data_IF_608696516021
#
_entry.id   IF_608696516021
#
_cell.length_a   1.000
_cell.length_b   1.000
_cell.length_c   1.000
_cell.angle_alpha   90.00
_cell.angle_beta   90.00
_cell.angle_gamma   90.00
#
_symmetry.space_group_name_H-M   'P 1'
#
loop_
_entity.id
_entity.type
_entity.pdbx_description
1 polymer ?
#
# COMPACT_ATOMS: atom_id res chain seq x y z
N UNK A 1 25.27 28.60 -4.27
CA UNK A 1 25.97 27.57 -5.32
C UNK A 1 26.33 26.19 -4.82
N UNK A 2 26.27 25.55 -3.57
CA UNK A 2 26.59 24.34 -3.01
C UNK A 2 25.44 23.69 -2.96
N UNK A 3 24.43 24.07 -2.70
CA UNK A 3 23.00 23.63 -2.16
C UNK A 3 22.04 23.35 -2.63
N UNK A 4 21.61 23.31 -3.96
CA UNK A 4 20.98 22.91 -5.12
C UNK A 4 21.67 21.36 -5.33
N UNK A 5 22.89 21.23 -5.20
CA UNK A 5 23.35 19.38 -5.56
C UNK A 5 23.06 18.40 -4.50
N UNK A 6 22.36 18.99 -3.37
CA UNK A 6 21.71 17.89 -2.43
C UNK A 6 20.31 17.08 -2.60
N UNK A 7 19.79 18.47 -3.12
CA UNK A 7 18.26 18.24 -3.79
C UNK A 7 17.96 17.65 -5.01
N UNK A 8 18.87 17.68 -5.81
CA UNK A 8 18.37 16.76 -7.22
C UNK A 8 19.71 15.40 -6.82
N UNK A 9 20.64 15.15 -5.85
CA UNK A 9 20.84 13.93 -5.40
C UNK A 9 19.83 12.88 -5.09
N UNK A 10 19.11 13.76 -3.86
CA UNK A 10 17.66 13.31 -3.84
C UNK A 10 16.54 12.52 -4.10
N UNK A 11 16.63 13.36 -5.15
CA UNK A 11 15.36 13.27 -6.21
C UNK A 11 15.65 12.15 -7.09
N UNK A 12 17.18 11.82 -7.53
CA UNK A 12 17.65 11.08 -8.34
C UNK A 12 17.63 9.63 -7.45
N UNK A 13 18.03 9.70 -6.23
CA UNK A 13 17.74 8.75 -5.23
C UNK A 13 16.16 7.63 -5.23
N UNK A 14 15.70 8.69 -4.89
CA UNK A 14 13.89 8.18 -5.04
C UNK A 14 13.47 7.52 -6.41
N UNK A 15 14.06 8.24 -7.13
CA UNK A 15 13.85 7.52 -8.28
C UNK A 15 14.08 5.76 -9.22
N UNK A 16 15.46 5.30 -7.80
CA UNK A 16 16.47 4.20 -7.68
C UNK A 16 14.69 2.92 -7.03
N UNK A 17 13.80 4.01 -6.09
CA UNK A 17 13.18 3.31 -4.84
C UNK A 17 11.96 2.62 -5.44
N UNK A 18 11.34 3.31 -6.75
CA UNK A 18 10.45 2.55 -7.73
C UNK A 18 11.32 2.35 -8.95
N UNK A 19 10.62 1.39 -8.80
CA UNK A 19 11.31 0.30 -10.04
C UNK A 19 10.64 0.98 -11.37
N UNK A 20 11.40 1.70 -11.67
CA UNK A 20 11.27 2.35 -13.27
C UNK A 20 12.29 1.74 -14.40
N UNK A 21 11.78 1.08 -15.30
CA UNK A 21 12.81 0.49 -16.32
C UNK A 21 13.45 1.97 -16.35
N UNK A 22 14.93 1.64 -16.48
CA UNK A 22 15.88 2.84 -17.32
C UNK A 22 16.04 2.19 -18.56
N UNK A 23 15.14 2.94 -19.53
CA UNK A 23 15.81 2.47 -21.10
C UNK A 23 17.14 3.44 -21.06
N UNK A 24 17.88 2.83 -20.96
CA UNK A 24 19.68 2.79 -21.15
C UNK A 24 19.81 3.12 -22.76
N UNK A 25 19.82 4.50 -23.25
CA UNK A 25 19.69 4.80 -25.07
C UNK A 25 21.15 4.30 -25.16
N UNK A 26 21.11 3.41 -26.39
CA UNK A 26 22.15 2.81 -26.82
C UNK A 26 23.20 3.62 -27.54
N UNK A 27 24.60 3.20 -27.31
CA UNK A 27 25.69 4.40 -28.04
C UNK A 27 25.47 4.60 -29.58
N UNK A 28 26.19 5.92 -29.70
CA UNK A 28 25.66 6.29 -30.61
C UNK A 28 25.80 6.00 -32.18
N UNK A 29 26.97 4.67 -32.53
CA UNK A 29 27.11 4.44 -33.73
C UNK A 29 26.19 3.22 -34.45
N UNK A 30 25.47 3.07 -33.47
CA UNK A 30 24.06 2.07 -34.24
C UNK A 30 22.94 2.81 -34.45
N UNK A 31 22.68 4.18 -34.55
CA UNK A 31 21.38 4.94 -34.49
C UNK A 31 20.56 4.40 -36.19
N UNK A 32 20.88 4.22 -36.99
CA UNK A 32 20.62 4.05 -38.13
C UNK A 32 19.63 2.61 -38.82
N UNK A 33 20.73 1.25 -38.22
CA UNK A 33 20.23 0.32 -38.05
C UNK A 33 19.45 0.09 -36.92
N UNK A 34 19.47 0.34 -35.50
CA UNK A 34 18.23 0.56 -34.89
C UNK A 34 17.02 1.35 -35.01
N UNK A 35 17.26 2.68 -35.47
CA UNK A 35 15.80 3.08 -36.46
C UNK A 35 14.93 2.62 -37.35
N UNK A 36 16.14 1.76 -38.40
CA UNK A 36 15.30 0.72 -39.50
C UNK A 36 14.68 -0.54 -38.89
N UNK A 37 15.04 -0.89 -37.79
CA UNK A 37 14.51 -2.13 -36.97
C UNK A 37 13.51 -1.55 -36.12
N UNK A 38 13.00 -0.79 -35.45
CA UNK A 38 12.15 0.13 -34.91
C UNK A 38 11.14 0.15 -36.01
N UNK A 39 11.41 0.91 -36.94
CA UNK A 39 10.09 1.24 -38.11
C UNK A 39 9.71 -0.53 -38.17
N UNK A 40 10.82 -1.20 -39.03
CA UNK A 40 10.07 -2.79 -39.17
C UNK A 40 9.09 -3.14 -38.12
N UNK A 41 9.51 -2.73 -36.78
CA UNK A 41 8.78 -3.40 -35.87
C UNK A 41 7.51 -2.85 -35.40
N UNK A 42 7.69 -1.47 -35.98
CA UNK A 42 6.60 -0.89 -35.63
C UNK A 42 5.73 -1.25 -36.58
N UNK A 43 5.68 -1.68 -38.07
CA UNK A 43 4.95 -1.77 -39.22
C UNK A 43 4.52 -3.28 -38.81
N UNK A 44 5.18 -4.50 -38.41
CA UNK A 44 5.12 -5.64 -37.80
C UNK A 44 3.97 -5.73 -37.27
N UNK A 45 3.96 -4.80 -35.94
CA UNK A 45 2.97 -4.56 -34.74
C UNK A 45 1.40 -4.03 -35.30
N UNK A 46 1.38 -2.76 -35.94
CA UNK A 46 0.08 -2.22 -36.68
C UNK A 46 -0.33 -3.85 -37.61
N UNK A 47 0.46 -4.43 -38.15
CA UNK A 47 0.03 -5.28 -38.61
C UNK A 47 -0.39 -6.61 -38.51
N UNK A 48 -0.45 -6.75 -36.85
CA UNK A 48 -1.28 -7.26 -36.14
C UNK A 48 -2.44 -6.95 -35.97
N UNK A 49 -3.19 -5.76 -36.07
CA UNK A 49 -4.10 -4.82 -35.79
C UNK A 49 -4.52 -5.42 -34.47
N UNK A 50 -4.16 -5.37 -33.19
CA UNK A 50 -4.59 -6.16 -31.72
C UNK A 50 -5.11 -4.79 -31.37
N UNK A 51 -6.55 -5.03 -31.03
CA UNK A 51 -7.43 -4.98 -29.76
C UNK A 51 -7.16 -5.01 -28.51
N UNK A 52 -7.50 -3.89 -28.16
CA UNK A 52 -7.37 -3.70 -26.59
C UNK A 52 -6.08 -4.07 -25.74
N UNK A 53 -5.94 -4.19 -24.68
CA UNK A 53 -4.95 -4.86 -24.02
C UNK A 53 -4.61 -6.20 -24.20
N UNK A 54 -3.17 -6.80 -24.91
CA UNK A 54 -3.15 -7.63 -24.91
C UNK A 54 -1.39 -8.32 -25.19
N UNK A 55 -1.00 -9.80 -25.37
CA UNK A 55 0.39 -9.57 -25.45
C UNK A 55 0.45 -10.52 -26.63
N UNK A 56 1.00 -10.93 -27.68
CA UNK A 56 1.14 -11.72 -28.78
C UNK A 56 2.72 -11.81 -29.10
N UNK A 57 3.00 -13.28 -29.50
CA UNK A 57 4.16 -13.51 -30.37
C UNK A 57 4.05 -13.79 -31.89
N UNK A 58 4.91 -12.81 -32.38
CA UNK A 58 4.62 -13.05 -34.26
C UNK A 58 6.36 -13.03 -34.25
N UNK A 59 6.52 -14.41 -35.12
CA UNK A 59 8.31 -14.39 -35.58
C UNK A 59 9.41 -14.08 -35.04
N UNK A 60 9.24 -14.63 -33.74
CA UNK A 60 10.35 -14.81 -32.42
C UNK A 60 10.44 -12.99 -32.16
N UNK A 61 9.16 -12.08 -32.02
CA UNK A 61 8.91 -10.96 -31.08
C UNK A 61 7.73 -11.18 -30.70
N UNK A 62 7.65 -10.80 -29.55
CA UNK A 62 6.19 -10.82 -28.60
C UNK A 62 6.35 -8.99 -28.54
N UNK A 63 4.79 -8.68 -28.80
CA UNK A 63 3.99 -7.36 -28.78
C UNK A 63 3.20 -7.34 -27.77
N UNK A 64 3.23 -6.48 -26.65
CA UNK A 64 2.27 -6.01 -25.83
C UNK A 64 1.73 -4.55 -26.08
N UNK A 65 0.18 -5.04 -26.21
CA UNK A 65 -0.34 -3.47 -26.19
C UNK A 65 -1.36 -3.32 -24.93
N UNK A 66 -1.00 -2.41 -24.63
CA UNK A 66 -2.48 -1.21 -23.14
C UNK A 66 -3.37 -0.41 -24.19
N UNK A 67 -4.69 -0.65 -23.74
CA UNK A 67 -5.72 0.30 -24.26
C UNK A 67 -5.82 0.92 -23.10
N UNK A 68 -5.87 2.11 -22.78
CA UNK A 68 -6.79 2.94 -21.65
C UNK A 68 -7.55 4.23 -22.63
N UNK A 69 -8.62 4.07 -21.41
CA UNK A 69 -9.78 5.11 -21.43
C UNK A 69 -8.93 6.32 -21.32
N UNK A 70 -9.26 7.62 -22.10
CA UNK A 70 -8.59 8.96 -21.61
C UNK A 70 -9.44 9.43 -20.76
N UNK A 71 -10.87 9.23 -20.66
CA UNK A 71 -11.71 9.89 -19.52
C UNK A 71 -11.19 11.28 -18.67
N UNK A 72 -10.87 12.00 -19.21
CA UNK A 72 -10.27 13.39 -18.81
C UNK A 72 -8.98 13.51 -18.00
N UNK A 73 -7.93 12.25 -18.70
CA UNK A 73 -6.64 12.17 -17.50
C UNK A 73 -6.10 12.83 -18.44
N UNK A 74 -4.30 13.24 -18.10
CA UNK A 74 -3.37 13.93 -18.31
C UNK A 74 -2.48 12.54 -19.11
N UNK A 75 -1.71 12.80 -20.11
CA UNK A 75 -1.11 11.99 -21.16
C UNK A 75 -0.08 11.18 -20.11
N UNK A 76 0.20 11.96 -18.80
CA UNK A 76 1.50 11.42 -18.49
C UNK A 76 0.88 10.73 -17.26
N UNK A 77 -0.16 10.61 -17.10
CA UNK A 77 -0.66 9.92 -16.06
C UNK A 77 -1.00 8.36 -17.00
N UNK A 78 -1.59 8.55 -18.29
CA UNK A 78 -1.98 7.90 -18.74
C UNK A 78 -0.62 6.48 -19.01
N UNK A 79 0.29 7.27 -19.63
CA UNK A 79 1.89 6.57 -19.98
C UNK A 79 2.42 5.66 -18.50
N UNK A 80 2.15 6.38 -17.43
CA UNK A 80 2.13 5.64 -16.15
C UNK A 80 1.61 4.11 -15.93
N UNK A 81 0.05 4.42 -16.15
CA UNK A 81 -1.00 3.07 -15.85
C UNK A 81 -0.42 2.59 -16.79
N UNK A 82 -0.13 2.72 -17.69
CA UNK A 82 -0.10 1.87 -19.21
C UNK A 82 1.78 0.77 -19.10
N UNK A 83 2.36 1.11 -18.31
CA UNK A 83 3.73 0.90 -17.89
C UNK A 83 3.31 -0.02 -16.87
N UNK A 84 2.24 -0.10 -15.76
CA UNK A 84 1.98 -0.43 -14.71
C UNK A 84 1.52 -1.91 -15.36
N UNK A 85 0.41 -1.90 -16.02
CA UNK A 85 -0.98 -2.73 -17.06
C UNK A 85 0.26 -3.42 -17.73
N UNK A 86 1.45 -3.17 -18.60
CA UNK A 86 2.41 -3.90 -19.60
C UNK A 86 3.47 -4.58 -18.31
N UNK A 87 3.66 -4.25 -17.41
CA UNK A 87 4.41 -5.07 -16.71
C UNK A 87 3.63 -5.90 -15.83
N UNK A 88 2.18 -5.95 -15.77
CA UNK A 88 1.07 -6.59 -15.28
C UNK A 88 1.11 -7.68 -16.10
N UNK A 89 0.73 -7.80 -17.53
CA UNK A 89 0.82 -8.52 -18.67
C UNK A 89 2.20 -9.23 -18.93
N UNK A 90 3.14 -9.05 -19.02
CA UNK A 90 4.64 -9.68 -19.36
C UNK A 90 4.84 -10.53 -18.18
N UNK A 91 4.26 -10.16 -16.45
CA UNK A 91 4.43 -10.94 -15.34
C UNK A 91 3.18 -11.82 -15.27
N UNK A 92 2.36 -11.93 -15.82
CA UNK A 92 1.12 -13.12 -16.15
C UNK A 92 1.81 -13.86 -16.81
N UNK A 93 2.16 -13.40 -18.37
CA UNK A 93 2.62 -14.13 -19.04
C UNK A 93 3.73 -15.18 -19.28
N UNK A 94 4.66 -14.59 -18.25
CA UNK A 94 6.11 -15.21 -18.13
C UNK A 94 5.81 -16.49 -16.69
N UNK A 95 4.79 -16.11 -15.91
CA UNK A 95 4.00 -16.96 -14.74
C UNK A 95 3.41 -18.10 -15.27
N UNK A 96 2.87 -18.03 -16.93
CA UNK A 96 1.62 -18.86 -17.46
C UNK A 96 2.27 -20.57 -16.84
N UNK A 97 3.51 -20.13 -17.86
CA UNK A 97 4.24 -21.75 -18.33
C UNK A 97 5.17 -22.49 -16.49
N UNK A 98 5.23 -21.51 -15.87
CA UNK A 98 5.83 -22.27 -14.12
C UNK A 98 4.87 -22.99 -14.10
N UNK A 99 4.73 -24.50 -14.53
CA UNK A 99 3.91 -25.20 -13.98
C UNK A 99 4.66 -25.99 -12.70
N UNK A 100 5.31 -25.46 -12.13
CA UNK A 100 6.26 -26.38 -11.29
C UNK A 100 5.45 -25.56 -9.41
N UNK A 101 5.45 -24.47 -10.00
CA UNK A 101 4.30 -24.11 -8.80
C UNK A 101 2.96 -24.08 -8.85
N UNK A 102 2.26 -25.36 -7.22
CA UNK A 102 0.99 -25.41 -6.83
C UNK A 102 0.13 -24.64 -6.18
N UNK A 103 1.35 -24.17 -5.71
CA UNK A 103 0.49 -22.88 -4.27
C UNK A 103 0.05 -21.94 -5.29
N UNK A 104 -0.95 -21.07 -5.40
CA UNK A 104 -1.63 -20.28 -5.90
C UNK A 104 -1.07 -18.71 -5.52
N UNK A 105 -0.62 -18.90 -4.04
CA UNK A 105 -0.47 -17.85 -3.34
C UNK A 105 0.94 -17.58 -4.02
N UNK A 106 1.95 -18.50 -4.22
CA UNK A 106 3.47 -17.98 -4.94
C UNK A 106 2.68 -17.71 -6.48
N UNK A 107 2.52 -18.28 -6.92
CA UNK A 107 1.55 -17.93 -8.37
C UNK A 107 0.99 -16.19 -8.13
N UNK A 108 0.30 -15.89 -7.51
CA UNK A 108 -0.15 -14.16 -7.02
C UNK A 108 1.25 -13.30 -7.06
N UNK A 109 1.90 -14.32 -6.18
CA UNK A 109 3.31 -13.01 -5.58
C UNK A 109 3.99 -12.73 -6.60
N UNK A 110 3.99 -13.82 -7.34
CA UNK A 110 4.77 -13.06 -9.26
C UNK A 110 4.15 -12.45 -9.65
N UNK A 111 3.02 -13.17 -10.23
CA UNK A 111 1.91 -12.16 -11.26
C UNK A 111 2.09 -11.26 -10.71
N UNK A 112 2.20 -10.11 -9.52
CA UNK A 112 2.28 -8.95 -8.97
C UNK A 112 3.49 -8.20 -9.27
N UNK A 113 4.48 -8.59 -9.89
CA UNK A 113 5.71 -7.82 -10.68
C UNK A 113 6.90 -7.72 -9.10
N UNK A 114 6.76 -8.23 -8.12
CA UNK A 114 7.43 -7.27 -7.06
C UNK A 114 9.16 -8.41 -7.72
N UNK A 115 9.04 -8.99 -8.48
CA UNK A 115 10.51 -9.37 -9.47
C UNK A 115 10.60 -8.68 -10.49
N UNK A 116 11.56 -7.94 -10.36
CA UNK A 116 11.72 -6.54 -11.24
C UNK A 116 11.78 -7.32 -12.30
N UNK A 117 10.89 -7.72 -13.51
CA UNK A 117 10.84 -8.16 -14.60
C UNK A 117 11.71 -7.16 -15.72
N UNK A 118 12.76 -6.89 -15.76
CA UNK A 118 13.40 -6.33 -16.62
C UNK A 118 13.67 -6.86 -18.10
N UNK A 119 12.45 -6.84 -19.12
CA UNK A 119 12.12 -7.23 -20.11
C UNK A 119 13.10 -6.60 -20.85
N UNK A 120 14.33 -6.46 -21.66
CA UNK A 120 14.73 -5.45 -22.28
C UNK A 120 13.50 -5.41 -23.95
N UNK A 121 13.41 -4.48 -24.23
CA UNK A 121 12.23 -3.98 -25.47
C UNK A 121 12.65 -2.25 -25.60
N UNK A 122 11.77 -2.26 -26.81
CA UNK A 122 11.05 -0.74 -27.18
C UNK A 122 9.78 -0.10 -26.98
N UNK A 123 9.64 0.69 -26.67
CA UNK A 123 8.35 1.10 -26.79
C UNK A 123 7.99 1.33 -28.09
N UNK A 124 7.39 1.39 -28.91
CA UNK A 124 6.83 1.44 -30.47
C UNK A 124 5.50 1.96 -30.94
N UNK A 125 5.00 2.40 -29.61
CA UNK A 125 4.24 3.34 -30.03
C UNK A 125 3.78 3.92 -28.21
N UNK A 126 3.28 4.94 -27.83
CA UNK A 126 3.01 5.57 -26.91
C UNK A 126 1.79 6.90 -26.92
N UNK A 127 1.11 6.70 -28.02
CA UNK A 127 0.19 8.07 -27.59
C UNK A 127 -1.54 7.69 -27.66
N UNK A 128 -2.64 9.13 -27.96
CA UNK A 128 -3.40 8.65 -27.97
C UNK A 128 -4.08 8.68 -29.26
N UNK A 129 -5.16 7.77 -29.33
CA UNK A 129 -6.03 7.35 -30.67
C UNK A 129 -7.67 7.39 -31.06
N UNK A 130 -8.30 8.59 -30.94
CA UNK A 130 -9.42 8.54 -30.60
C UNK A 130 -9.40 9.27 -28.83
N UNK A 131 -10.57 8.59 -28.45
CA UNK A 131 -10.74 8.40 -26.80
C UNK A 131 -9.92 7.57 -25.94
N UNK A 132 -8.98 6.98 -26.47
CA UNK A 132 -8.17 6.04 -25.77
C UNK A 132 -6.66 6.09 -25.74
N UNK A 133 -5.77 6.15 -25.11
CA UNK A 133 -4.55 6.09 -24.81
C UNK A 133 -4.01 4.83 -25.11
N UNK A 134 -2.87 4.65 -26.04
CA UNK A 134 -2.71 3.21 -26.63
C UNK A 134 -0.59 3.43 -26.33
N UNK A 135 -0.98 2.12 -25.26
CA UNK A 135 0.95 2.05 -25.60
C UNK A 135 0.92 0.80 -26.42
N UNK A 136 2.49 0.35 -27.06
CA UNK A 136 2.89 -0.34 -27.67
C UNK A 136 4.04 -0.74 -27.54
N UNK A 137 4.88 -1.87 -26.94
CA UNK A 137 5.70 -2.44 -26.72
C UNK A 137 6.24 -3.33 -27.31
N UNK A 138 7.73 -4.23 -27.65
CA UNK A 138 7.71 -5.14 -28.60
C UNK A 138 9.45 -5.43 -27.79
N UNK A 139 9.47 -6.91 -27.62
CA UNK A 139 10.63 -7.43 -26.97
C UNK A 139 10.83 -8.74 -27.98
N UNK A 140 12.12 -8.97 -28.20
CA UNK A 140 12.52 -10.39 -28.89
C UNK A 140 12.23 -11.69 -28.14
N UNK A 141 11.71 -12.71 -28.62
CA UNK A 141 11.29 -13.45 -27.59
C UNK A 141 12.36 -14.52 -26.96
N UNK A 142 13.53 -14.87 -27.78
CA UNK A 142 15.23 -14.90 -26.87
C UNK A 142 15.14 -14.19 -25.59
N UNK A 143 14.90 -13.23 -25.48
CA UNK A 143 15.17 -11.90 -24.02
C UNK A 143 13.54 -12.21 -23.11
N UNK A 144 12.38 -12.45 -24.04
CA UNK A 144 11.62 -12.64 -23.02
C UNK A 144 11.43 -13.96 -22.24
N UNK A 145 11.94 -15.65 -23.05
CA UNK A 145 12.23 -17.16 -22.97
C UNK A 145 13.79 -16.78 -21.26
N UNK A 146 14.06 -15.99 -21.78
CA UNK A 146 15.70 -16.02 -20.93
C UNK A 146 14.90 -15.27 -19.33
N UNK A 147 14.31 -14.36 -19.56
CA UNK A 147 13.33 -13.88 -18.27
C UNK A 147 12.54 -14.59 -17.96
N UNK A 148 11.63 -15.88 -18.82
CA UNK A 148 10.74 -16.79 -18.16
C UNK A 148 11.47 -17.46 -17.24
N UNK A 149 13.07 -18.12 -17.98
CA UNK A 149 13.63 -19.12 -17.35
C UNK A 149 14.51 -18.25 -15.98
N UNK A 150 14.41 -17.44 -15.80
CA UNK A 150 15.36 -16.95 -14.56
C UNK A 150 14.10 -16.74 -13.48
N UNK A 151 12.84 -16.44 -13.70
CA UNK A 151 11.67 -15.54 -13.17
C UNK A 151 11.48 -17.20 -12.50
N UNK A 152 11.03 -18.19 -13.33
CA UNK A 152 10.86 -19.88 -12.75
C UNK A 152 12.14 -20.16 -12.15
N UNK A 153 12.83 -19.66 -12.32
CA UNK A 153 14.70 -20.56 -11.53
C UNK A 153 14.31 -19.68 -10.15
N UNK A 154 13.88 -18.36 -10.26
CA UNK A 154 13.87 -17.47 -9.09
C UNK A 154 12.62 -18.14 -8.28
N UNK A 155 11.30 -18.56 -9.07
CA UNK A 155 10.27 -19.13 -8.21
C UNK A 155 10.35 -20.63 -7.78
N UNK A 156 11.53 -21.22 -8.26
CA UNK A 156 11.88 -22.62 -6.95
C UNK A 156 13.28 -22.43 -5.91
N UNK A 157 13.75 -20.95 -5.85
CA UNK A 157 14.11 -20.18 -4.75
C UNK A 157 13.87 -20.12 -4.04
N UNK A 158 13.70 -20.91 -2.41
CA UNK A 158 13.04 -20.52 -1.25
C UNK A 158 13.88 -19.03 -0.80
N UNK A 159 14.79 -18.93 -1.04
CA UNK A 159 15.53 -17.24 -0.31
C UNK A 159 14.67 -16.19 -1.24
N UNK A 160 13.49 -16.31 -2.56
CA UNK A 160 13.17 -14.89 -2.81
C UNK A 160 12.20 -14.71 -2.01
N UNK A 161 11.18 -15.95 -1.65
CA UNK A 161 9.99 -15.73 -1.26
C UNK A 161 10.41 -15.43 0.11
N UNK A 162 11.50 -16.29 0.95
CA UNK A 162 11.83 -15.31 1.96
C UNK A 162 12.07 -13.75 2.25
N UNK A 163 12.64 -13.19 1.17
CA UNK A 163 12.73 -11.85 0.96
C UNK A 163 11.65 -11.22 0.86
N UNK A 164 10.36 -11.70 -0.06
CA UNK A 164 9.61 -10.96 -0.44
C UNK A 164 8.97 -11.19 1.56
N UNK A 165 8.71 -12.35 1.66
CA UNK A 165 7.87 -12.29 3.33
C UNK A 165 8.74 -11.50 4.17
N UNK A 166 10.08 -10.99 3.98
CA UNK A 166 10.87 -10.14 4.75
C UNK A 166 9.97 -8.88 4.83
N UNK A 167 10.43 -8.62 3.22
CA UNK A 167 9.77 -7.12 2.72
C UNK A 167 8.37 -6.71 3.05
N UNK A 168 7.62 -7.85 2.84
CA UNK A 168 6.34 -7.20 3.16
C UNK A 168 5.79 -7.01 4.71
N UNK A 169 6.74 -7.89 5.74
CA UNK A 169 6.81 -7.11 7.41
C UNK A 169 6.94 -6.18 7.29
N UNK A 170 8.62 -5.55 6.74
CA UNK A 170 9.21 -4.51 7.04
C UNK A 170 8.01 -2.99 5.63
N UNK A 171 7.72 -3.55 5.18
CA UNK A 171 7.52 -1.95 3.56
C UNK A 171 5.79 -2.78 3.27
N UNK A 172 4.33 -3.27 4.33
CA UNK A 172 3.78 -2.82 3.85
C UNK A 172 3.24 -2.51 2.81
N UNK A 173 3.26 -1.35 2.51
CA UNK A 173 2.54 -0.71 1.41
C UNK A 173 3.08 -0.56 -0.02
N UNK A 174 4.59 -1.55 0.33
CA UNK A 174 4.80 -1.86 -1.72
C UNK A 174 3.84 -2.67 -2.05
N UNK A 175 3.52 -3.64 -1.08
CA UNK A 175 1.96 -5.14 -1.35
C UNK A 175 0.81 -4.77 -1.54
N UNK A 176 0.26 -3.66 -0.93
CA UNK A 176 -1.10 -3.36 -1.01
C UNK A 176 -1.64 -3.63 -2.16
N UNK A 177 -1.63 -4.03 -3.24
CA UNK A 177 -2.44 -4.47 -4.61
C UNK A 177 -2.87 -6.01 -4.13
N UNK A 178 -1.41 -6.59 -3.56
CA UNK A 178 -0.94 -7.78 -3.02
C UNK A 178 -1.88 -8.37 -1.77
N UNK A 179 -2.02 -7.50 -0.86
CA UNK A 179 -2.70 -7.69 0.22
C UNK A 179 -4.17 -7.50 0.09
N UNK A 180 -4.88 -6.67 -0.95
CA UNK A 180 -5.97 -6.80 -1.17
C UNK A 180 -6.44 -7.73 -2.26
N UNK A 181 -5.65 -8.47 -3.12
CA UNK A 181 -5.85 -9.52 -3.90
C UNK A 181 -6.01 -10.46 -3.09
N UNK A 182 -5.86 -10.65 -1.67
CA UNK A 182 -5.54 -12.11 -0.85
C UNK A 182 -6.48 -11.43 0.70
N UNK A 183 -7.45 -10.61 0.05
CA UNK A 183 -8.09 -10.57 1.60
C UNK A 183 -7.84 -9.97 2.45
N UNK A 184 -6.33 -9.65 2.64
CA UNK A 184 -5.88 -8.93 3.89
C UNK A 184 -6.49 -7.59 3.23
N UNK A 185 -7.68 -6.99 3.12
CA UNK A 185 -8.61 -5.71 2.92
C UNK A 185 -8.24 -4.56 4.25
N UNK A 186 -7.66 -5.26 5.09
CA UNK A 186 -7.93 -4.45 6.29
C UNK A 186 -6.36 -4.27 6.39
N UNK A 187 -5.15 -4.80 6.41
CA UNK A 187 -3.93 -4.61 6.16
C UNK A 187 -3.35 -3.44 5.26
N UNK A 188 -4.32 -3.31 3.88
CA UNK A 188 -4.13 -2.68 2.52
C UNK A 188 -4.51 -1.30 3.11
N UNK A 189 -5.96 -1.31 3.49
CA UNK A 189 -6.31 -0.28 3.64
C UNK A 189 -5.25 0.59 4.96
N UNK A 190 -4.47 -0.01 6.17
CA UNK A 190 -3.71 0.90 6.70
C UNK A 190 -2.07 1.22 6.03
N UNK A 191 -1.93 0.28 5.03
CA UNK A 191 -1.01 0.18 4.61
C UNK A 191 -0.90 1.66 3.77
N UNK A 192 -2.28 1.86 3.13
CA UNK A 192 -2.68 3.04 2.07
C UNK A 192 -2.56 4.20 2.81
N UNK A 193 -2.87 4.40 4.16
CA UNK A 193 -3.54 5.00 5.44
C UNK A 193 -1.61 6.17 5.54
N UNK A 194 -0.94 4.64 5.92
CA UNK A 194 0.51 5.38 6.26
C UNK A 194 1.58 5.91 5.48
N UNK A 195 1.15 5.13 3.97
CA UNK A 195 1.93 5.99 2.80
C UNK A 195 1.39 7.57 2.18
N UNK A 196 0.11 7.55 2.96
CA UNK A 196 -0.68 8.78 1.83
C UNK A 196 0.18 9.76 2.34
N UNK A 197 0.68 10.93 1.21
CA UNK A 197 1.70 11.80 1.57
C UNK A 197 0.85 12.80 1.67
N UNK A 198 -0.71 12.85 1.44
CA UNK A 198 -1.31 14.53 1.91
C UNK A 198 -1.30 15.13 3.33
N UNK A 199 -2.15 16.36 3.35
CA UNK A 199 -1.80 16.95 4.68
C UNK A 199 -2.88 16.62 5.80
N UNK A 200 -3.52 15.50 5.50
CA UNK A 200 -4.92 15.66 6.22
C UNK A 200 -4.70 14.22 7.45
N UNK A 201 -4.80 14.72 9.01
CA UNK A 201 -4.37 14.57 10.40
C UNK A 201 -6.25 14.18 10.21
N UNK A 202 -6.54 12.75 10.92
CA UNK A 202 -7.86 12.68 11.72
C UNK A 202 -7.95 12.17 13.00
N UNK A 203 -6.35 12.36 13.46
CA UNK A 203 -6.27 12.45 14.92
C UNK A 203 -5.88 13.94 15.46
N UNK A 204 -6.03 14.90 15.81
CA UNK A 204 -5.67 16.28 16.30
C UNK A 204 -5.63 16.19 18.26
N UNK A 205 -4.85 17.29 18.65
CA UNK A 205 -4.94 18.00 19.71
C UNK A 205 -6.62 18.65 20.18
N UNK A 206 -7.13 17.98 21.21
CA UNK A 206 -8.65 17.97 21.85
C UNK A 206 -8.45 20.01 21.42
N UNK A 207 -9.11 20.31 20.83
CA UNK A 207 -9.43 21.76 20.35
C UNK A 207 -10.41 22.50 21.37
N UNK A 208 -9.97 23.72 21.93
CA UNK A 208 -10.66 24.38 22.90
C UNK A 208 -11.69 24.90 21.88
N UNK A 209 -13.16 25.00 22.23
CA UNK A 209 -14.14 24.43 21.16
C UNK A 209 -14.04 26.53 20.66
N UNK A 210 -13.88 26.32 19.28
CA UNK A 210 -14.89 27.63 18.50
C UNK A 210 -14.14 27.60 17.09
N UNK A 211 -12.92 28.54 16.99
CA UNK A 211 -12.36 29.02 15.91
C UNK A 211 -11.39 27.91 14.76
N UNK A 212 -10.83 27.08 15.53
CA UNK A 212 -9.91 26.25 14.93
C UNK A 212 -10.63 24.58 14.31
N UNK A 213 -12.19 24.77 14.98
CA UNK A 213 -13.05 23.16 14.87
C UNK A 213 -13.72 24.05 13.44
N UNK A 214 -14.01 25.50 13.33
CA UNK A 214 -14.23 26.00 11.92
C UNK A 214 -12.74 25.59 10.84
N UNK A 215 -11.81 25.91 11.45
CA UNK A 215 -10.74 25.58 10.12
C UNK A 215 -10.67 24.04 9.87
N UNK A 216 -10.44 23.46 11.20
CA UNK A 216 -10.74 21.82 10.99
C UNK A 216 -11.92 21.31 9.62
N UNK A 217 -13.14 21.69 10.16
CA UNK A 217 -13.80 21.40 8.85
C UNK A 217 -14.07 22.11 7.49
N UNK A 218 -13.35 23.49 7.13
CA UNK A 218 -13.41 23.93 6.03
C UNK A 218 -12.16 23.13 5.62
N UNK A 219 -10.79 23.06 5.96
CA UNK A 219 -9.53 22.02 5.72
C UNK A 219 -10.64 20.52 4.92
N UNK A 220 -11.35 19.85 5.85
CA UNK A 220 -11.92 18.87 5.68
C UNK A 220 -13.05 18.98 4.42
N UNK A 221 -13.54 20.51 4.37
CA UNK A 221 -14.40 20.23 3.18
C UNK A 221 -13.37 20.73 1.57
N UNK A 222 -12.55 21.96 1.96
CA UNK A 222 -11.38 21.64 0.73
C UNK A 222 -10.40 20.11 0.25
N UNK A 223 -10.72 19.42 1.49
CA UNK A 223 -9.61 17.97 1.07
C UNK A 223 -10.88 17.16 0.51
N UNK A 224 -12.67 16.98 1.28
CA UNK A 224 -13.34 16.92 0.70
C UNK A 224 -13.24 16.72 -1.20
N UNK A 225 -13.65 18.08 -1.60
CA UNK A 225 -13.76 18.68 -2.91
C UNK A 225 -12.25 18.32 -3.65
N UNK A 226 -10.70 17.95 -3.36
CA UNK A 226 -9.65 17.75 -3.59
C UNK A 226 -9.77 16.09 -3.65
N UNK A 227 -9.98 15.81 -2.68
CA UNK A 227 -10.36 13.66 -2.84
C UNK A 227 -11.61 13.59 -3.76
N UNK A 228 -12.60 14.35 -3.70
CA UNK A 228 -13.67 13.95 -4.71
C UNK A 228 -12.53 14.55 -6.28
N UNK A 229 -11.85 15.09 -6.54
CA UNK A 229 -11.69 15.47 -7.64
C UNK A 229 -10.20 14.67 -7.84
N UNK A 230 -9.33 13.91 -6.95
CA UNK A 230 -8.52 12.72 -6.91
C UNK A 230 -9.34 11.54 -7.28
N UNK A 231 -9.31 11.44 -8.78
CA UNK A 231 -9.52 9.91 -9.40
C UNK A 231 -9.02 8.94 -8.60
N UNK A 232 -10.09 8.38 -8.27
CA UNK A 232 -9.84 6.61 -7.49
C UNK A 232 -8.67 5.71 -8.62
N UNK A 233 -8.85 6.18 -9.70
CA UNK A 233 -8.05 5.34 -10.86
C UNK A 233 -6.51 5.72 -10.69
N UNK A 234 -6.06 6.63 -9.87
CA UNK A 234 -4.68 6.79 -9.92
C UNK A 234 -4.20 4.84 -9.02
N UNK A 235 -5.57 4.14 -8.05
CA UNK A 235 -4.70 3.14 -7.47
C UNK A 235 -4.34 3.33 -6.30
N UNK A 236 -4.03 4.62 -5.53
CA UNK A 236 -3.31 4.99 -4.42
C UNK A 236 -4.71 5.82 -3.25
N UNK A 237 -5.61 5.69 -3.87
CA UNK A 237 -6.80 6.77 -3.34
C UNK A 237 -8.24 5.46 -3.43
N UNK A 238 -8.21 5.26 -2.15
CA UNK A 238 -9.31 4.50 -2.30
C UNK A 238 -10.45 4.73 -1.75
N UNK A 239 -11.98 4.73 -2.06
CA UNK A 239 -13.37 5.17 -1.35
C UNK A 239 -13.02 4.73 0.28
N UNK A 240 -12.72 3.52 0.83
CA UNK A 240 -12.13 3.65 2.56
C UNK A 240 -11.32 4.49 2.46
N UNK A 241 -10.11 4.47 1.75
CA UNK A 241 -8.90 5.92 2.44
C UNK A 241 -9.66 7.37 2.37
N UNK A 242 -10.44 7.59 1.30
CA UNK A 242 -10.97 8.74 1.25
C UNK A 242 -11.86 8.98 2.89
N UNK A 243 -12.71 7.81 2.82
CA UNK A 243 -13.71 7.95 4.18
C UNK A 243 -12.75 8.17 5.42
N UNK A 244 -11.82 7.63 5.70
CA UNK A 244 -11.06 6.94 6.97
C UNK A 244 -10.38 8.37 6.71
N UNK A 245 -9.70 9.27 6.02
CA UNK A 245 -9.26 10.41 6.01
C UNK A 245 -10.09 11.54 6.13
N UNK A 246 -11.54 11.12 5.78
CA UNK A 246 -12.51 12.37 5.79
C UNK A 246 -13.34 12.67 7.17
N UNK A 247 -12.93 11.37 8.06
CA UNK A 247 -14.21 11.06 8.90
C UNK A 247 -13.73 11.44 10.62
N UNK A 248 -14.53 12.58 10.57
CA UNK A 248 -14.64 13.06 11.68
C UNK A 248 -16.15 13.54 12.31
N UNK A 249 -17.13 13.21 11.66
CA UNK A 249 -18.67 13.07 11.74
C UNK A 249 -19.15 12.37 12.36
N UNK A 250 -20.39 12.38 13.17
CA UNK A 250 -20.67 11.18 13.87
C UNK A 250 -21.50 10.67 12.65
N UNK A 251 -21.52 10.23 12.05
CA UNK A 251 -22.54 9.71 10.72
C UNK A 251 -21.95 8.61 10.53
N UNK A 252 -23.10 6.96 10.27
CA UNK A 252 -22.85 6.11 10.27
C UNK A 252 -22.01 5.55 8.89
N UNK A 253 -21.70 6.13 7.95
CA UNK A 253 -21.35 6.66 6.67
C UNK A 253 -19.89 5.89 6.85
N UNK A 254 -19.02 5.85 7.29
CA UNK A 254 -18.08 4.93 7.78
C UNK A 254 -17.80 3.35 8.19
N UNK A 255 -18.50 3.38 9.32
CA UNK A 255 -18.57 1.89 9.66
C UNK A 255 -19.64 0.94 8.60
N UNK A 256 -20.46 1.47 7.65
CA UNK A 256 -21.30 0.82 6.83
C UNK A 256 -19.95 0.65 5.08
N UNK A 257 -19.48 1.78 5.26
CA UNK A 257 -18.58 1.79 3.98
C UNK A 257 -16.92 0.00 4.26
N UNK A 258 -17.26 0.17 5.47
CA UNK A 258 -16.26 -0.57 5.92
C UNK A 258 -16.35 -2.21 5.87
N UNK A 259 -17.38 -1.95 6.28
CA UNK A 259 -18.59 -3.32 6.24
C UNK A 259 -19.00 -3.57 4.75
N UNK A 260 -19.26 -3.18 4.01
CA UNK A 260 -19.38 -3.03 2.55
C UNK A 260 -18.11 -4.04 1.82
N UNK A 261 -17.20 -3.30 2.58
CA UNK A 261 -15.80 -3.68 2.02
C UNK A 261 -14.89 -4.96 2.82
N UNK A 262 -16.20 -5.75 3.57
CA UNK A 262 -15.59 -6.66 4.43
C UNK A 262 -14.62 -6.57 5.33
N UNK A 263 -14.45 -4.94 5.69
CA UNK A 263 -13.53 -4.63 6.75
C UNK A 263 -14.12 -4.77 7.97
N UNK A 264 -14.03 -5.50 9.15
CA UNK A 264 -14.46 -5.77 10.77
C UNK A 264 -14.16 -4.41 11.06
N UNK A 265 -15.43 -4.48 11.12
CA UNK A 265 -15.72 -3.38 11.93
C UNK A 265 -16.68 -3.43 13.16
N UNK A 266 -17.12 -2.44 14.25
CA UNK A 266 -17.62 -2.49 15.70
C UNK A 266 -18.30 -1.17 16.00
N UNK A 267 -19.35 -1.61 16.17
CA UNK A 267 -20.39 -0.56 17.21
C UNK A 267 -19.85 -0.12 18.46
N UNK A 268 -18.48 0.37 18.25
CA UNK A 268 -17.86 0.73 19.93
C UNK A 268 -18.87 1.70 20.65
N UNK A 269 -19.51 1.41 21.20
CA UNK A 269 -20.40 2.15 21.99
C UNK A 269 -19.35 2.88 23.10
N UNK A 270 -18.88 3.74 23.31
CA UNK A 270 -17.94 4.71 23.46
C UNK A 270 -18.63 4.25 25.33
N UNK A 271 -17.23 3.69 25.90
CA UNK A 271 -17.76 3.41 27.21
C UNK A 271 -18.00 4.49 27.95
N UNK A 272 -18.73 4.12 29.24
CA UNK A 272 -20.14 5.09 29.40
C UNK A 272 -19.40 6.59 30.64
N UNK A 273 -17.92 6.64 30.60
CA UNK A 273 -17.28 7.56 30.99
C UNK A 273 -15.51 7.93 30.39
N UNK A 274 -15.57 9.65 29.87
CA UNK A 274 -14.42 10.22 29.62
C UNK A 274 -15.02 10.99 28.28
N UNK A 275 -15.38 11.92 28.52
CA UNK A 275 -14.96 13.46 27.34
C UNK A 275 -15.37 13.08 25.80
N UNK A 276 -16.30 14.12 25.75
CA UNK A 276 -16.39 13.97 24.27
C UNK A 276 -15.66 14.28 23.06
N UNK A 277 -13.93 14.78 23.66
CA UNK A 277 -13.17 14.70 22.26
C UNK A 277 -11.28 13.95 22.91
N UNK A 278 -11.65 13.25 23.43
CA UNK A 278 -10.42 12.50 23.86
C UNK A 278 -9.53 12.24 22.90
N UNK A 279 -8.08 11.99 22.90
CA UNK A 279 -7.46 11.46 21.57
C UNK A 279 -7.87 10.28 21.34
N UNK A 280 -8.53 9.12 22.38
CA UNK A 280 -8.58 7.68 22.79
C UNK A 280 -10.29 7.72 21.99
N UNK A 281 -11.10 8.53 21.80
CA UNK A 281 -12.12 8.61 21.46
C UNK A 281 -12.07 9.17 19.80
N UNK A 282 -11.34 10.42 19.99
CA UNK A 282 -11.40 10.55 18.22
C UNK A 282 -10.70 8.86 17.64
N UNK A 283 -9.61 8.26 17.69
CA UNK A 283 -9.27 6.76 17.26
C UNK A 283 -10.40 5.78 17.23
N UNK A 284 -11.48 5.97 18.24
CA UNK A 284 -12.38 5.01 18.02
C UNK A 284 -13.40 5.27 17.20
N UNK A 285 -14.06 6.83 16.41
CA UNK A 285 -14.76 7.32 15.88
C UNK A 285 -14.06 6.96 14.36
N UNK A 286 -12.56 7.01 14.13
CA UNK A 286 -12.14 6.42 12.96
C UNK A 286 -11.74 4.82 13.07
N UNK A 287 -12.29 3.93 13.78
CA UNK A 287 -12.31 2.80 14.26
C UNK A 287 -10.90 2.48 14.17
N UNK A 288 -9.35 2.94 14.72
CA UNK A 288 -8.29 2.57 15.13
C UNK A 288 -7.54 3.01 13.59
N UNK A 289 -8.02 3.63 12.00
CA UNK A 289 -7.45 4.01 11.12
C UNK A 289 -6.93 5.89 11.50
N UNK A 290 -6.02 5.81 12.42
CA UNK A 290 -5.56 7.13 12.65
C UNK A 290 -4.22 7.39 12.36
N UNK A 291 -4.67 8.72 11.66
CA UNK A 291 -3.40 9.59 11.04
C UNK A 291 -3.07 10.87 12.54
N UNK A 292 -2.36 10.67 12.78
CA UNK A 292 -1.57 11.39 14.32
C UNK A 292 -1.44 12.63 13.80
N UNK A 293 -1.98 13.99 13.99
CA UNK A 293 -1.05 15.37 14.16
C UNK A 293 0.29 15.47 14.32
N UNK A 294 1.44 15.60 13.46
CA UNK A 294 2.37 15.91 14.31
C UNK A 294 3.27 16.48 15.26
N UNK A 295 2.32 17.15 15.39
CA UNK A 295 2.35 18.45 16.79
C UNK A 295 2.09 17.53 18.09
N UNK A 296 1.24 16.16 17.96
CA UNK A 296 1.19 15.35 18.94
C UNK A 296 2.12 14.61 19.91
N UNK A 297 2.27 14.74 21.04
CA UNK A 297 3.57 13.95 21.70
C UNK A 297 3.92 12.86 21.18
N UNK A 298 5.29 12.09 21.22
CA UNK A 298 5.50 11.24 20.98
C UNK A 298 6.74 10.68 21.61
N UNK A 299 6.69 11.12 22.50
CA UNK A 299 7.73 10.85 23.91
C UNK A 299 7.35 10.12 25.13
N UNK A 300 8.37 9.20 25.66
CA UNK A 300 7.35 8.55 26.61
C UNK A 300 6.32 9.11 28.36
N UNK A 301 5.59 8.84 27.76
CA UNK A 301 4.41 9.32 29.21
C UNK A 301 4.70 8.91 30.73
N UNK A 302 4.94 10.16 31.30
CA UNK A 302 4.94 10.00 32.83
C UNK A 302 4.64 8.64 33.03
N UNK A 303 3.56 8.49 33.16
CA UNK A 303 3.41 6.82 33.78
C UNK A 303 3.60 5.56 33.41
N UNK A 304 4.27 5.74 32.29
CA UNK A 304 4.85 4.49 31.60
C UNK A 304 5.99 3.66 32.38
N UNK A 305 6.71 3.88 33.41
CA UNK A 305 7.91 3.11 34.64
C UNK A 305 6.57 2.21 35.33
N UNK A 306 5.85 3.08 35.98
CA UNK A 306 4.44 2.53 36.74
C UNK A 306 3.75 1.37 36.27
N UNK A 307 3.20 1.42 34.92
CA UNK A 307 2.55 0.47 33.77
C UNK A 307 3.43 -0.83 33.66
N UNK A 308 4.50 -0.52 33.44
CA UNK A 308 5.70 -1.47 33.12
C UNK A 308 6.01 -1.99 34.38
N UNK A 309 6.24 -1.80 35.76
CA UNK A 309 5.81 -2.58 36.83
C UNK A 309 5.16 -3.48 36.93
N UNK A 310 3.79 -2.62 36.68
CA UNK A 310 1.98 -3.32 36.99
C UNK A 310 2.31 -4.81 35.85
N UNK A 311 2.98 -4.59 35.11
CA UNK A 311 2.73 -5.58 33.46
C UNK A 311 3.92 -6.11 34.07
N UNK A 312 4.93 -6.24 34.27
CA UNK A 312 5.98 -7.35 34.82
C UNK A 312 5.44 -8.11 36.27
N UNK A 313 4.57 -7.52 37.00
CA UNK A 313 3.89 -8.24 38.28
C UNK A 313 2.69 -8.86 37.85
N UNK A 314 1.70 -8.74 36.99
CA UNK A 314 1.06 -9.57 36.53
C UNK A 314 -0.39 -9.11 37.48
N UNK A 315 -0.33 -7.83 37.95
CA UNK A 315 -0.89 -7.40 38.93
C UNK A 315 -1.71 -6.20 38.60
N UNK A 316 -3.36 -5.89 38.58
CA UNK A 316 -3.79 -4.79 38.86
C UNK A 316 -4.13 -4.53 37.10
N UNK A 317 -4.07 -5.81 36.54
CA UNK A 317 -4.21 -5.32 34.99
C UNK A 317 -5.51 -3.61 34.23
N UNK A 318 -6.42 -3.74 35.22
CA UNK A 318 -7.47 -2.66 34.94
C UNK A 318 -6.81 -1.58 35.47
N UNK A 319 -6.35 -1.33 36.57
CA UNK A 319 -5.32 -0.29 37.09
C UNK A 319 -4.40 0.20 35.78
N UNK A 320 -3.50 -0.35 35.46
CA UNK A 320 -2.65 -0.71 34.27
C UNK A 320 -3.30 -0.14 32.84
N UNK A 321 -4.68 -0.87 32.42
CA UNK A 321 -5.47 -0.70 31.30
C UNK A 321 -6.11 0.67 31.25
N UNK A 322 -6.39 1.49 32.86
CA UNK A 322 -6.54 2.75 32.96
C UNK A 322 -5.74 3.72 32.70
N UNK A 323 -4.10 3.66 33.18
CA UNK A 323 -2.82 4.72 32.76
C UNK A 323 -3.20 4.45 31.61
N UNK A 324 -2.97 3.47 30.99
CA UNK A 324 -2.75 3.31 29.69
C UNK A 324 -3.45 3.97 27.96
N UNK A 325 -4.89 4.01 29.28
CA UNK A 325 -5.71 4.73 27.95
C UNK A 325 -5.28 6.71 28.45
N UNK A 326 -4.81 6.55 29.97
CA UNK A 326 -4.38 8.13 30.41
C UNK A 326 -3.25 8.38 29.57
N UNK A 327 -2.42 7.64 29.47
CA UNK A 327 -0.86 7.49 28.48
C UNK A 327 -1.32 8.01 27.09
N UNK A 328 -1.88 7.42 26.41
CA UNK A 328 -2.71 7.85 25.15
C UNK A 328 -2.78 8.77 24.75
N UNK A 329 -3.82 9.21 25.97
CA UNK A 329 -3.93 11.41 26.05
C UNK A 329 -2.64 12.06 26.17
N UNK A 330 -1.64 11.27 26.97
CA UNK A 330 -0.43 11.98 26.91
C UNK A 330 0.32 12.22 25.65
N UNK A 331 0.65 11.35 25.22
CA UNK A 331 1.99 10.41 24.41
C UNK A 331 0.88 9.24 23.12
N UNK A 332 -0.14 10.13 22.56
CA UNK A 332 -0.83 9.34 21.38
C UNK A 332 0.26 8.85 20.14
N UNK A 333 1.25 9.38 20.15
CA UNK A 333 2.19 9.32 18.56
C UNK A 333 3.26 8.15 19.03
N UNK A 334 3.18 7.62 20.66
CA UNK A 334 4.36 6.93 20.91
C UNK A 334 3.83 5.37 20.66
N UNK A 335 4.40 4.17 20.05
CA UNK A 335 4.29 3.27 19.63
C UNK A 335 3.85 2.23 20.93
N UNK A 336 4.52 2.24 21.91
CA UNK A 336 4.95 1.55 22.93
C UNK A 336 3.56 1.54 23.72
N UNK A 337 2.81 2.96 23.60
CA UNK A 337 1.75 3.01 24.80
C UNK A 337 0.78 1.81 23.95
N UNK A 338 0.22 2.26 22.63
CA UNK A 338 -0.31 1.02 21.91
C UNK A 338 -0.41 0.08 21.42
N UNK A 339 1.31 -0.56 22.21
CA UNK A 339 1.20 -2.01 22.44
C UNK A 339 0.91 -2.99 23.91
N UNK A 340 1.27 -1.72 24.70
CA UNK A 340 0.76 -2.47 25.66
C UNK A 340 -0.99 -2.05 26.00
N UNK A 341 -0.93 -1.11 25.75
CA UNK A 341 -2.76 -0.96 25.48
C UNK A 341 -3.49 -2.17 25.03
N UNK A 342 -3.14 -3.03 23.74
CA UNK A 342 -3.10 -3.51 22.85
C UNK A 342 -3.03 -5.27 23.90
N UNK A 343 -2.04 -5.11 24.66
CA UNK A 343 -2.07 -5.97 25.11
C UNK A 343 -3.03 -6.28 26.33
N UNK A 344 -3.10 -5.07 27.14
CA UNK A 344 -4.09 -4.83 28.23
C UNK A 344 -5.61 -5.11 27.86
N UNK A 345 -6.01 -4.87 26.61
CA UNK A 345 -7.07 -5.20 26.33
C UNK A 345 -7.39 -6.74 25.77
N UNK A 346 -6.03 -7.31 24.94
CA UNK A 346 -6.64 -8.74 25.11
C UNK A 346 -6.73 -9.83 26.55
N UNK A 347 -5.97 -9.17 27.34
CA UNK A 347 -5.47 -9.91 28.51
C UNK A 347 -6.89 -9.71 29.19
N UNK A 348 -7.68 -8.46 29.31
CA UNK A 348 -9.34 -7.96 29.50
C UNK A 348 -10.63 -8.95 28.47
N UNK A 349 -9.73 -9.29 27.67
CA UNK A 349 -11.01 -10.51 26.76
C UNK A 349 -11.97 -9.13 25.98
N UNK A 350 -10.91 -7.82 25.75
CA UNK A 350 -12.00 -6.92 24.88
C UNK A 350 -11.19 -6.69 23.99
N UNK A 351 -11.91 -7.90 22.75
CA UNK A 351 -10.95 -7.97 21.45
C UNK A 351 -11.19 -6.87 20.53
N UNK A 352 -11.88 -6.29 20.14
CA UNK A 352 -12.67 -4.52 19.89
C UNK A 352 -11.80 -3.91 20.27
N UNK A 353 -11.74 -3.06 21.22
CA UNK A 353 -10.65 -2.22 21.60
C UNK A 353 -9.17 -2.62 20.98
N UNK A 354 -9.32 -3.99 21.69
CA UNK A 354 -7.53 -4.56 21.60
C UNK A 354 -7.32 -4.37 19.90
N UNK A 355 -8.06 -4.73 19.04
CA UNK A 355 -7.89 -4.83 17.54
C UNK A 355 -8.12 -3.20 16.93
N UNK A 356 -8.44 -1.86 17.53
CA UNK A 356 -8.35 -0.71 17.92
C UNK A 356 -7.08 -0.42 17.73
N UNK A 357 -6.77 -0.56 18.98
CA UNK A 357 -5.46 -0.13 19.43
C UNK A 357 -3.96 -0.46 18.64
N UNK A 358 -4.78 -2.12 17.99
CA UNK A 358 -3.48 -2.46 17.00
C UNK A 358 -3.31 -1.68 15.75
N UNK A 359 -4.48 -1.32 15.33
CA UNK A 359 -4.61 -0.35 13.65
C UNK A 359 -3.85 0.79 14.51
N UNK A 360 -4.08 1.81 15.72
CA UNK A 360 -3.42 2.83 16.03
C UNK A 360 -1.83 2.74 16.13
N UNK A 361 -1.49 1.33 16.45
CA UNK A 361 -0.32 1.10 16.89
C UNK A 361 0.93 1.05 15.29
N UNK A 362 0.27 -0.12 14.89
CA UNK A 362 0.55 -0.03 12.98
C UNK A 362 1.15 1.39 12.69
N UNK A 363 -0.05 2.56 12.99
CA UNK A 363 0.30 3.84 12.15
C UNK A 363 1.10 4.74 13.21
N UNK A 364 1.84 4.25 14.42
CA UNK A 364 2.53 4.83 15.17
C UNK A 364 3.97 4.19 15.28
N UNK A 365 4.74 2.94 14.71
CA UNK A 365 5.64 1.86 14.87
C UNK A 365 6.29 1.65 13.82
N UNK A 366 7.64 2.28 13.85
CA UNK A 366 8.79 3.00 12.67
C UNK A 366 9.53 1.50 13.15
N UNK A 367 10.07 0.97 14.23
CA UNK A 367 10.93 -0.11 14.11
C UNK A 367 10.50 -1.42 14.22
N UNK A 368 9.10 -1.72 14.78
CA UNK A 368 8.75 -2.94 14.58
C UNK A 368 7.71 -3.58 13.82
N UNK A 369 7.28 -3.02 12.63
CA UNK A 369 6.34 -3.24 11.57
C UNK A 369 6.08 -4.44 11.85
N UNK A 370 7.07 -5.61 11.57
CA UNK A 370 6.70 -6.86 11.52
C UNK A 370 5.45 -7.68 12.90
N UNK A 371 6.10 -7.15 13.44
CA UNK A 371 5.36 -7.61 14.97
C UNK A 371 3.45 -7.31 14.53
N UNK A 372 3.48 -5.93 14.36
CA UNK A 372 2.29 -5.62 14.31
C UNK A 372 1.33 -6.17 13.07
N UNK A 373 2.14 -5.97 11.85
CA UNK A 373 2.09 -6.77 10.67
C UNK A 373 1.22 -8.54 10.87
N UNK A 374 1.63 -8.83 11.84
CA UNK A 374 1.10 -10.15 11.99
C UNK A 374 0.36 -10.32 12.82
N UNK A 375 0.11 -9.57 14.26
CA UNK A 375 -1.06 -9.44 15.05
C UNK A 375 -2.43 -8.92 14.12
N UNK A 376 -2.38 -8.27 12.95
CA UNK A 376 -3.25 -7.75 12.21
C UNK A 376 -3.60 -8.94 11.37
N UNK A 377 -2.81 -9.82 10.60
CA UNK A 377 -2.99 -10.86 9.63
C UNK A 377 -3.76 -11.77 10.63
N UNK A 378 -3.04 -12.16 11.96
CA UNK A 378 -3.62 -13.09 12.96
C UNK A 378 -5.40 -13.05 13.21
N UNK A 379 -5.64 -11.57 13.19
CA UNK A 379 -7.25 -11.47 13.49
C UNK A 379 -7.73 -11.87 12.03
N UNK A 380 -7.72 -11.72 11.16
CA UNK A 380 -7.89 -11.44 10.18
C UNK A 380 -8.68 -13.19 9.87
N UNK A 381 -9.83 -13.37 10.04
CA UNK A 381 -10.43 -14.90 9.65
C UNK A 381 -10.79 -15.54 8.57
N UNK A 382 -10.36 -14.83 7.30
CA UNK A 382 -10.60 -14.85 5.89
C UNK A 382 -9.15 -15.20 5.85
N UNK A 383 -9.81 -16.13 4.46
CA UNK A 383 -9.29 -17.87 3.81
C UNK A 383 -7.64 -17.13 3.15
N UNK A 384 -7.95 -15.94 2.75
CA UNK A 384 -6.62 -15.25 1.67
C UNK A 384 -5.59 -14.54 2.86
N UNK A 385 -6.09 -14.01 3.76
CA UNK A 385 -5.21 -13.88 5.31
C UNK A 385 -4.78 -14.84 6.02
N UNK A 386 -5.13 -15.47 5.97
CA UNK A 386 -4.60 -17.41 6.93
C UNK A 386 -3.78 -17.61 5.78
N UNK A 387 -3.83 -17.65 4.46
CA UNK A 387 -2.69 -17.91 3.47
C UNK A 387 -1.52 -17.18 3.75
N UNK A 388 -1.90 -15.97 3.84
CA UNK A 388 -0.57 -15.16 3.60
C UNK A 388 0.34 -15.02 4.83
N UNK A 389 -0.43 -15.31 6.12
CA UNK A 389 0.20 -16.06 7.58
C UNK A 389 0.40 -17.11 7.28
N UNK A 390 0.40 -18.19 6.61
CA UNK A 390 1.26 -19.34 6.31
C UNK A 390 2.10 -18.71 5.49
N UNK A 391 2.37 -18.25 4.49
CA UNK A 391 3.16 -18.00 4.15
C UNK A 391 4.69 -16.76 4.57
N UNK A 392 4.06 -16.36 5.28
CA UNK A 392 5.21 -15.34 6.14
C UNK A 392 5.72 -16.64 7.22
N UNK A 393 4.68 -17.54 7.63
CA UNK A 393 5.52 -18.02 8.41
C UNK A 393 6.39 -19.15 8.13
N UNK A 394 5.97 -19.56 6.69
CA UNK A 394 6.94 -20.71 5.95
C UNK A 394 8.32 -20.17 5.76
N UNK A 395 8.76 -18.98 5.10
CA UNK A 395 9.76 -18.44 4.79
C UNK A 395 10.54 -17.53 5.94
N UNK A 396 9.93 -17.63 7.25
CA UNK A 396 10.72 -16.31 8.51
C UNK A 396 10.66 -17.26 9.66
N UNK A 397 10.84 -18.27 9.19
CA UNK A 397 11.14 -19.20 10.24
C UNK A 397 12.95 -19.12 10.08
#
# INVERSE_FOLDING_TARGET
MKQLSRHVRAMLATWAALGVMTAVAAPVEDRASAAMQAGALFEAWRALNLQGTTLVEDKGVYFAQVTLQRQGRLPQELRRQALIELNRLWASHLSADCTTLTDDMHKKAVALGHWQLDVKGNVLYAAEKGDDFVMAFAAKADAVDAKREEACRAMKNPAAFKAIAKDLLTHPERYRTWLRANGARELALLADLKSYEGSLDNVTTPVNPMPSLVKILVKQHEVRAELAEIDPMNGCVTPELVLVLLDQSDKPDLVKLLIDNEIDTFDVQPSGAVSHYGILNQVNRVNGFARFDTRLNAGEPVMMPRIKQLFAAGKDIELATYLLERAVEESPRNPVVWEHLTAAYDFAGKTEQARIARRAWFMTETRDVGTVVREILSLDSRSGAKALTAFINKYIQ
#
